data_IF_710782331988
#
_entry.id   IF_710782331988
#
_cell.length_a   1.000
_cell.length_b   1.000
_cell.length_c   1.000
_cell.angle_alpha   90.00
_cell.angle_beta   90.00
_cell.angle_gamma   90.00
#
_symmetry.space_group_name_H-M   'P 1'
#
loop_
_entity.id
_entity.type
_entity.pdbx_description
1 polymer ?
#
# COMPACT_ATOMS: atom_id res chain seq x y z
N UNK A 1 11.68 14.10 9.67
CA UNK A 1 12.20 13.24 8.82
C UNK A 1 11.87 12.09 9.01
N UNK A 2 10.89 11.20 8.04
CA UNK A 2 11.25 10.05 8.71
C UNK A 2 11.85 9.38 8.73
N UNK A 3 11.78 8.14 9.88
CA UNK A 3 13.09 7.13 10.37
C UNK A 3 12.40 5.93 10.01
N UNK A 4 13.64 4.63 9.97
CA UNK A 4 12.89 3.33 9.72
C UNK A 4 12.15 2.73 10.43
N UNK A 5 11.92 3.17 11.68
CA UNK A 5 10.75 2.47 12.57
C UNK A 5 9.40 3.14 12.41
N UNK A 6 9.43 4.73 11.55
CA UNK A 6 8.27 4.97 11.13
C UNK A 6 7.75 4.70 9.62
N UNK A 7 8.41 4.68 8.94
CA UNK A 7 8.23 3.57 7.74
C UNK A 7 8.03 2.43 7.81
N UNK A 8 8.10 1.56 8.59
CA UNK A 8 7.68 0.23 9.14
C UNK A 8 6.85 0.56 8.98
N UNK A 9 6.27 1.23 10.32
CA UNK A 9 4.72 1.38 10.64
C UNK A 9 3.66 1.60 9.46
N UNK A 10 4.15 2.94 8.61
CA UNK A 10 3.29 2.74 7.12
C UNK A 10 2.89 1.86 6.42
N UNK A 11 4.10 1.15 6.29
CA UNK A 11 4.17 0.17 5.47
C UNK A 11 3.42 -1.11 5.95
N UNK A 12 3.39 -1.43 6.95
CA UNK A 12 2.19 -2.52 7.75
C UNK A 12 0.99 -1.81 7.34
N UNK A 13 0.66 -0.79 7.63
CA UNK A 13 -0.72 -0.32 7.66
C UNK A 13 -1.24 -0.30 5.99
N UNK A 14 -0.11 0.15 5.32
CA UNK A 14 -0.71 0.47 3.67
C UNK A 14 -0.76 -1.36 3.34
N UNK A 15 0.08 -1.87 3.29
CA UNK A 15 -0.15 -3.62 3.21
C UNK A 15 -1.43 -3.75 3.73
N UNK A 16 -2.17 -3.99 4.38
CA UNK A 16 -3.36 -4.02 5.54
C UNK A 16 -4.48 -3.60 4.84
N UNK A 17 -4.41 -2.22 4.63
CA UNK A 17 -5.08 -1.76 3.59
C UNK A 17 -5.21 -2.04 2.35
N UNK A 18 -4.11 -1.94 1.61
CA UNK A 18 -4.20 -3.31 -0.03
C UNK A 18 -4.78 -4.63 0.64
N UNK A 19 -4.66 -4.94 1.35
CA UNK A 19 -5.39 -6.75 1.70
C UNK A 19 -7.12 -6.14 2.08
N UNK A 20 -7.21 -5.18 2.85
CA UNK A 20 -8.43 -5.13 3.08
C UNK A 20 -9.43 -4.79 2.15
N UNK A 21 -8.79 -4.12 0.43
CA UNK A 21 -9.74 -3.82 -0.31
C UNK A 21 -9.74 -4.73 -1.39
N UNK A 22 -8.37 -5.38 -1.18
CA UNK A 22 -8.00 -7.15 -1.96
C UNK A 22 -9.39 -7.53 -1.74
N UNK A 23 -10.09 -8.18 -0.61
CA UNK A 23 -10.68 -8.42 0.05
C UNK A 23 -11.84 -8.23 -0.03
N UNK A 24 -12.15 -6.69 -0.22
CA UNK A 24 -13.90 -6.25 -0.84
C UNK A 24 -13.64 -6.59 -2.17
N UNK A 25 -13.11 -6.02 -3.11
CA UNK A 25 -13.23 -6.38 -4.64
C UNK A 25 -13.66 -8.05 -4.64
N UNK A 26 -13.47 -9.16 -3.83
CA UNK A 26 -13.65 -10.34 -4.27
C UNK A 26 -14.97 -10.46 -3.67
N UNK A 27 -15.68 -9.24 -2.89
CA UNK A 27 -16.92 -9.56 -2.52
C UNK A 27 -18.23 -8.66 -3.18
N UNK A 28 -17.40 -7.83 -3.96
CA UNK A 28 -18.40 -7.06 -4.71
C UNK A 28 -18.29 -7.42 -6.14
N UNK A 29 -19.89 -7.52 -6.56
CA UNK A 29 -20.39 -7.68 -7.53
C UNK A 29 -20.43 -6.26 -8.50
N UNK A 30 -20.08 -5.86 -9.38
CA UNK A 30 -20.64 -4.75 -9.89
C UNK A 30 -19.63 -3.60 -10.69
N UNK A 31 -19.10 -3.56 -12.08
CA UNK A 31 -18.36 -2.78 -12.93
C UNK A 31 -17.54 -1.58 -12.04
N UNK A 32 -18.85 -0.44 -12.20
CA UNK A 32 -18.52 0.57 -11.21
C UNK A 32 -17.85 0.02 -10.07
N UNK A 33 -18.15 -0.60 -9.36
CA UNK A 33 -17.37 -0.52 -7.91
C UNK A 33 -16.26 -1.20 -7.99
N UNK A 34 -15.94 -2.69 -9.05
CA UNK A 34 -14.58 -3.02 -9.20
C UNK A 34 -13.63 -1.94 -9.63
N UNK A 35 -14.04 -1.11 -10.38
CA UNK A 35 -12.97 -0.12 -10.80
C UNK A 35 -13.09 0.98 -9.92
N UNK A 36 -13.72 1.26 -8.73
CA UNK A 36 -13.06 2.43 -7.95
C UNK A 36 -12.21 1.79 -6.64
N UNK A 37 -12.09 0.03 -6.44
CA UNK A 37 -11.97 -0.50 -6.06
C UNK A 37 -10.25 -0.57 -6.55
N UNK A 38 -10.31 -1.29 -7.72
CA UNK A 38 -8.89 -1.24 -8.53
C UNK A 38 -8.07 -0.05 -8.49
N UNK A 39 -8.42 1.07 -8.65
CA UNK A 39 -7.88 2.54 -8.54
C UNK A 39 -7.13 2.52 -7.34
N UNK A 40 -8.21 2.68 -5.97
CA UNK A 40 -7.61 2.58 -4.97
C UNK A 40 -6.40 1.54 -4.40
N UNK A 41 -6.41 -0.16 -4.97
CA UNK A 41 -5.47 -0.72 -4.76
C UNK A 41 -4.30 -0.31 -5.28
N UNK A 42 -4.49 0.14 -6.57
CA UNK A 42 -3.52 1.00 -7.41
C UNK A 42 -2.31 1.81 -6.48
N UNK A 43 -3.27 3.03 -5.84
CA UNK A 43 -3.10 4.53 -5.54
C UNK A 43 -2.16 3.57 -4.42
N UNK A 44 -2.70 3.08 -3.24
CA UNK A 44 -1.85 2.23 -2.30
C UNK A 44 -1.05 1.42 -2.73
N UNK A 45 -0.97 0.67 -3.88
CA UNK A 45 -0.01 0.33 -3.93
C UNK A 45 0.72 0.41 -4.33
N UNK A 46 1.28 1.95 -5.10
CA UNK A 46 2.14 2.82 -5.37
C UNK A 46 2.78 3.39 -4.03
N UNK A 47 2.15 3.55 -3.57
CA UNK A 47 2.43 4.69 -1.98
C UNK A 47 3.44 3.48 -1.20
N UNK A 48 3.28 2.41 -1.03
CA UNK A 48 3.66 1.38 0.13
C UNK A 48 4.60 0.87 -0.85
N UNK A 49 4.80 1.02 -2.62
CA UNK A 49 6.33 0.35 -2.96
C UNK A 49 7.37 1.81 -3.15
N UNK A 50 6.93 3.29 -2.86
CA UNK A 50 7.79 4.33 -2.32
C UNK A 50 7.75 4.06 -1.43
N UNK A 51 7.23 3.90 -0.32
CA UNK A 51 7.87 4.05 0.92
C UNK A 51 8.82 2.64 1.20
N UNK A 52 8.44 1.42 0.62
CA UNK A 52 9.71 0.44 0.85
C UNK A 52 10.80 0.83 0.13
N UNK A 53 10.95 1.44 -0.88
CA UNK A 53 12.28 1.71 -1.72
C UNK A 53 13.53 3.04 -0.51
N UNK A 54 12.31 4.03 0.17
CA UNK A 54 12.73 5.01 0.83
C UNK A 54 13.42 4.20 2.02
N UNK A 55 12.19 3.16 2.42
CA UNK A 55 13.02 2.33 3.65
C UNK A 55 14.40 1.77 3.14
N UNK A 56 14.24 0.68 2.42
CA UNK A 56 15.17 0.04 2.11
C UNK A 56 16.90 1.01 1.39
N UNK A 57 16.42 2.23 0.93
CA UNK A 57 17.53 2.82 0.77
C UNK A 57 17.84 3.59 1.86
N UNK A 58 17.42 3.77 2.76
CA UNK A 58 18.10 3.89 4.48
C UNK A 58 18.98 2.60 4.84
N UNK A 59 18.17 1.66 4.39
CA UNK A 59 18.80 0.58 5.42
C UNK A 59 19.64 0.53 4.83
N UNK A 60 20.07 0.79 3.34
CA UNK A 60 21.58 0.13 2.32
C UNK A 60 22.49 1.51 2.27
N UNK A 61 22.12 2.31 3.34
CA UNK A 61 22.89 3.84 3.54
C UNK A 61 24.57 3.03 3.68
N UNK A 62 25.91 2.88 3.13
CA UNK A 62 27.07 2.59 3.61
C UNK A 62 27.56 3.36 5.33
#
# INVERSE_FOLDING_TARGET
>A
MADVSELNDRIAILRDNVRQLSEQAAAISGAANEERIAERIAQQSEELERLIKQRDALLNKP
#
